data_IF_828162598772
#
_entry.id   IF_828162598772
#
_cell.length_a   1.000
_cell.length_b   1.000
_cell.length_c   1.000
_cell.angle_alpha   90.00
_cell.angle_beta   90.00
_cell.angle_gamma   90.00
#
_symmetry.space_group_name_H-M   'P 1'
#
loop_
_entity.id
_entity.type
_entity.pdbx_description
1 polymer ?
#
# COMPACT_ATOMS: atom_id res chain seq x y z
N UNK A 1 -0.47 -4.03 -14.67
CA UNK A 1 -1.28 -4.80 -15.07
C UNK A 1 -2.89 -3.43 -14.07
N UNK A 2 -3.83 -4.18 -14.07
CA UNK A 2 -5.05 -3.45 -13.84
C UNK A 2 -5.12 -3.32 -12.25
N UNK A 3 -5.31 -4.21 -11.14
CA UNK A 3 -5.22 -4.44 -10.18
C UNK A 3 -4.13 -4.25 -9.59
N UNK A 4 -2.70 -3.92 -9.93
CA UNK A 4 -1.71 -3.51 -9.35
C UNK A 4 -1.87 -1.84 -9.55
N UNK A 5 -2.74 -1.42 -10.66
CA UNK A 5 -2.79 -0.29 -10.71
C UNK A 5 -3.68 0.76 -9.73
N UNK A 6 -4.87 -0.46 -9.71
CA UNK A 6 -5.83 0.04 -8.33
C UNK A 6 -5.50 0.25 -7.20
N UNK A 7 -4.86 -0.90 -6.83
CA UNK A 7 -4.36 -0.92 -5.21
C UNK A 7 -3.43 0.56 -5.44
N UNK A 8 -2.35 0.66 -6.35
CA UNK A 8 -1.27 2.05 -5.71
C UNK A 8 -2.43 3.50 -6.58
N UNK A 9 -2.99 3.43 -6.61
CA UNK A 9 -3.93 4.42 -7.00
C UNK A 9 -5.18 4.71 -5.62
N UNK A 10 -5.47 3.86 -4.89
CA UNK A 10 -5.98 3.84 -3.81
C UNK A 10 -5.26 4.06 -2.82
N UNK A 11 -4.04 3.63 -2.66
CA UNK A 11 -2.84 3.88 -1.72
C UNK A 11 -2.83 5.75 -1.69
N UNK A 12 -2.68 6.07 -2.86
CA UNK A 12 -2.58 7.65 -3.17
C UNK A 12 -3.27 8.58 -2.52
N UNK A 13 -4.80 8.25 -3.20
CA UNK A 13 -6.00 8.44 -2.55
C UNK A 13 -5.98 8.43 -1.12
N UNK A 14 -5.78 7.52 -0.38
CA UNK A 14 -6.04 7.59 1.27
C UNK A 14 -4.96 8.79 1.93
N UNK A 15 -3.60 8.70 1.61
CA UNK A 15 -2.73 9.70 1.13
C UNK A 15 -3.13 10.97 1.24
N UNK A 16 -3.80 11.70 0.09
CA UNK A 16 -4.28 12.79 -0.62
C UNK A 16 -5.56 13.20 0.73
N UNK A 17 -6.50 12.13 0.61
CA UNK A 17 -7.89 12.58 1.29
C UNK A 17 -7.71 12.29 2.83
N UNK A 18 -6.51 12.11 3.57
CA UNK A 18 -6.56 11.92 5.09
C UNK A 18 -5.29 12.20 4.93
N UNK A 19 -4.67 12.74 4.55
CA UNK A 19 -3.12 13.48 5.13
C UNK A 19 -2.05 12.48 5.15
N UNK A 20 -0.81 12.80 5.78
CA UNK A 20 0.14 12.02 5.90
C UNK A 20 -0.33 11.01 6.73
N UNK A 21 -0.30 11.11 8.46
CA UNK A 21 -0.56 10.51 9.33
C UNK A 21 -1.62 9.47 9.60
N UNK A 22 -2.66 10.09 9.07
CA UNK A 22 -4.27 9.00 9.21
C UNK A 22 -4.01 8.50 7.62
N UNK A 23 -3.44 8.97 6.34
CA UNK A 23 -2.96 8.19 5.34
C UNK A 23 -2.25 7.08 5.38
N UNK A 24 -1.31 6.94 6.12
CA UNK A 24 -0.24 5.94 6.16
C UNK A 24 -1.11 4.78 6.90
N UNK A 25 -1.90 5.32 8.14
CA UNK A 25 -2.73 4.87 9.11
C UNK A 25 -3.77 3.71 8.04
N UNK A 26 -4.10 4.55 7.07
CA UNK A 26 -5.23 3.90 6.60
C UNK A 26 -4.86 2.96 5.42
N UNK A 27 -3.77 3.24 5.31
CA UNK A 27 -2.98 2.28 3.85
C UNK A 27 -2.62 0.77 4.32
N UNK A 28 -2.04 1.20 5.62
CA UNK A 28 -1.84 0.00 5.76
C UNK A 28 -2.54 -1.04 6.34
N UNK A 29 -3.72 -0.76 6.85
CA UNK A 29 -5.17 -1.56 6.87
C UNK A 29 -5.64 -1.90 5.48
N UNK A 30 -5.39 -0.58 4.17
CA UNK A 30 -6.08 -1.25 3.36
C UNK A 30 -5.55 -2.58 2.76
N UNK A 31 -3.56 -2.35 2.75
CA UNK A 31 -2.96 -3.14 1.82
C UNK A 31 -2.74 -4.59 2.98
N UNK A 32 -3.19 -5.00 4.09
CA UNK A 32 -3.48 -6.14 4.86
C UNK A 32 -4.34 -6.95 4.43
N UNK A 33 -5.67 -6.18 4.15
CA UNK A 33 -7.03 -6.54 3.37
C UNK A 33 -6.72 -7.25 2.26
N UNK A 34 -5.94 -6.18 1.37
CA UNK A 34 -5.54 -6.77 -0.27
C UNK A 34 -4.78 -7.72 -0.39
N UNK A 35 -4.18 -7.71 1.17
CA UNK A 35 -2.65 -9.46 0.72
C UNK A 35 -3.55 -10.41 1.27
N UNK A 36 -4.93 -10.55 1.59
CA UNK A 36 -5.42 -11.67 2.16
C UNK A 36 -5.99 -12.57 0.74
N UNK A 37 -5.91 -11.55 -0.13
CA UNK A 37 -6.17 -12.31 -1.84
C UNK A 37 -5.09 -12.20 -2.60
N UNK A 38 -3.51 -11.82 -2.66
CA UNK A 38 -2.74 -11.73 -3.20
C UNK A 38 -1.88 -12.73 -2.78
N UNK A 39 -1.56 -13.35 -4.06
CA UNK A 39 -0.24 -14.77 -3.67
C UNK A 39 1.24 -14.13 -3.54
N UNK A 40 1.82 -14.79 -2.19
CA UNK A 40 2.93 -14.26 -2.32
C UNK A 40 3.18 -12.91 -1.62
N UNK A 41 1.99 -12.74 -0.79
CA UNK A 41 2.16 -11.09 -0.49
C UNK A 41 2.40 -10.87 1.27
N UNK A 42 2.91 -12.20 1.75
CA UNK A 42 2.96 -11.84 3.04
C UNK A 42 4.46 -11.13 4.03
N UNK A 43 5.18 -11.75 3.05
CA UNK A 43 6.50 -10.69 3.10
C UNK A 43 6.30 -8.74 3.16
N UNK A 44 5.27 -8.51 1.84
CA UNK A 44 5.41 -7.34 1.33
C UNK A 44 4.10 -6.83 2.17
N UNK A 45 3.29 -7.30 3.07
CA UNK A 45 2.45 -6.87 4.27
C UNK A 45 3.27 -6.85 5.22
N UNK A 46 4.06 -7.24 5.27
CA UNK A 46 4.79 -7.42 6.65
C UNK A 46 5.47 -6.18 6.97
N UNK A 47 6.15 -5.95 5.52
CA UNK A 47 7.22 -4.96 5.39
C UNK A 47 6.61 -3.54 5.14
N UNK A 48 5.59 -3.60 4.72
CA UNK A 48 4.74 -2.32 4.41
C UNK A 48 4.27 -1.89 5.86
N UNK A 49 3.67 -2.74 6.49
CA UNK A 49 3.78 -2.25 8.07
C UNK A 49 4.47 -1.38 8.59
N UNK A 50 5.51 -1.48 8.33
CA UNK A 50 7.09 -1.24 9.20
C UNK A 50 7.19 0.93 8.42
N UNK A 51 6.67 0.85 7.25
CA UNK A 51 7.11 1.82 6.36
C UNK A 51 6.19 3.11 7.24
N UNK A 52 6.31 4.19 7.53
CA UNK A 52 5.96 5.79 8.28
C UNK A 52 5.55 6.91 7.35
N UNK A 53 5.96 6.67 6.34
CA UNK A 53 5.57 7.78 4.82
C UNK A 53 5.63 7.85 4.02
N UNK A 54 3.82 8.51 3.28
CA UNK A 54 3.24 8.26 2.33
C UNK A 54 4.37 8.13 0.88
N UNK A 55 5.48 8.16 0.63
CA UNK A 55 6.40 7.99 -0.49
C UNK A 55 7.15 6.73 -0.52
N UNK A 56 7.28 6.22 0.87
CA UNK A 56 8.02 5.02 1.70
C UNK A 56 6.71 3.89 0.72
N UNK A 57 5.66 3.91 0.97
CA UNK A 57 4.43 3.20 1.20
C UNK A 57 4.12 2.81 -0.26
N UNK A 58 4.45 4.15 -1.61
CA UNK A 58 4.05 4.73 -2.46
C UNK A 58 5.19 3.45 -3.42
N UNK A 59 6.24 3.77 -2.97
CA UNK A 59 7.70 2.69 -3.34
C UNK A 59 7.02 1.44 -3.74
N UNK A 60 7.11 1.27 -2.16
CA UNK A 60 6.82 -0.20 -1.63
C UNK A 60 5.75 -1.16 -2.68
N UNK A 61 4.62 -0.39 -3.07
CA UNK A 61 3.18 -0.77 -3.88
C UNK A 61 4.78 -0.94 -5.17
N UNK A 62 4.75 0.25 -5.93
CA UNK A 62 5.07 0.08 -7.50
C UNK A 62 6.84 -1.39 -7.39
N UNK A 63 7.18 -1.84 -6.29
CA UNK A 63 8.21 -2.46 -6.15
C UNK A 63 7.21 -3.37 -6.20
N UNK A 64 6.34 -4.04 -5.06
CA UNK A 64 6.27 -5.31 -5.68
C UNK A 64 5.35 -5.52 -6.18
N UNK A 65 4.41 -5.03 -7.32
CA UNK A 65 3.91 -5.01 -8.12
C UNK A 65 5.06 -5.35 -9.68
N UNK A 66 5.78 -4.76 -9.47
CA UNK A 66 7.29 -4.45 -10.56
C UNK A 66 6.62 -3.55 -11.44
N UNK A 67 6.33 -2.20 -10.84
CA UNK A 67 5.29 -0.99 -12.06
C UNK A 67 6.75 -0.13 -12.25
#
# INVERSE_FOLDING_TARGET
QERASVIYQHVCALHDFYGEALGVRFARKHIAWYGEHLDNSKAFVQQFHRLTTPLEQRAAVKAFFAM
#
